data_IF_598699680522
#
_entry.id   IF_598699680522
#
_cell.length_a   1.000
_cell.length_b   1.000
_cell.length_c   1.000
_cell.angle_alpha   90.00
_cell.angle_beta   90.00
_cell.angle_gamma   90.00
#
_symmetry.space_group_name_H-M   'P 1'
#
loop_
_entity.id
_entity.type
_entity.pdbx_description
1 polymer ?
#
# COMPACT_ATOMS: atom_id res chain seq x y z
N UNK A 1 -30.54 23.05 3.18
CA UNK A 1 -30.21 21.92 2.12
C UNK A 1 -29.55 22.80 0.88
N UNK A 2 -29.28 21.80 0.01
CA UNK A 2 -28.47 22.26 -1.25
C UNK A 2 -29.69 22.17 -2.15
N UNK A 3 -29.25 22.87 -3.10
CA UNK A 3 -30.96 22.70 -4.07
C UNK A 3 -29.44 23.26 -5.67
N UNK A 4 -30.61 22.42 -6.75
CA UNK A 4 -29.77 23.06 -8.05
C UNK A 4 -30.69 24.72 -7.98
N UNK A 5 -29.96 25.54 -8.60
CA UNK A 5 -30.74 26.87 -8.56
C UNK A 5 -30.80 27.13 -10.14
N UNK A 6 -29.92 26.64 -10.61
CA UNK A 6 -30.16 26.34 -12.57
C UNK A 6 -29.45 25.61 -13.26
N UNK A 7 -30.02 25.34 -14.26
CA UNK A 7 -29.94 24.47 -14.80
C UNK A 7 -28.69 24.63 -16.58
N UNK A 8 -27.48 24.56 -17.07
CA UNK A 8 -27.71 25.62 -18.15
C UNK A 8 -27.86 24.48 -19.37
N UNK A 9 -28.32 25.01 -20.35
CA UNK A 9 -28.59 24.06 -21.77
C UNK A 9 -27.77 23.22 -22.46
N UNK A 10 -26.58 24.46 -22.19
CA UNK A 10 -25.60 24.02 -23.10
C UNK A 10 -24.48 22.93 -22.81
N UNK A 11 -24.33 21.77 -23.02
CA UNK A 11 -23.25 21.05 -22.56
C UNK A 11 -21.59 21.72 -22.62
N UNK A 12 -21.21 21.15 -21.13
CA UNK A 12 -19.34 21.52 -21.14
C UNK A 12 -18.51 20.42 -21.53
N UNK A 13 -17.70 20.64 -22.37
CA UNK A 13 -17.12 19.72 -22.76
C UNK A 13 -15.59 19.21 -21.69
N UNK A 14 -15.35 18.36 -21.04
CA UNK A 14 -14.19 18.26 -20.29
C UNK A 14 -12.57 17.90 -21.16
N UNK A 15 -11.80 18.19 -21.06
CA UNK A 15 -10.35 17.67 -21.69
C UNK A 15 -10.00 16.27 -22.10
N UNK A 16 -10.50 15.14 -21.23
CA UNK A 16 -10.64 13.99 -21.29
C UNK A 16 -11.83 13.50 -22.84
N UNK A 17 -12.73 14.67 -23.34
CA UNK A 17 -13.44 14.47 -24.12
C UNK A 17 -15.14 14.67 -23.75
N UNK A 18 -15.28 13.90 -22.24
CA UNK A 18 -16.45 13.42 -21.65
C UNK A 18 -17.45 14.77 -21.89
N UNK A 19 -19.02 14.49 -22.42
CA UNK A 19 -19.46 16.26 -21.77
C UNK A 19 -20.47 15.98 -20.66
N UNK A 20 -20.62 16.98 -20.21
CA UNK A 20 -21.26 17.22 -18.69
C UNK A 20 -22.32 18.43 -18.84
N UNK A 21 -23.52 17.89 -18.28
CA UNK A 21 -24.82 18.88 -17.54
C UNK A 21 -24.29 19.79 -16.74
N UNK A 22 -23.72 21.05 -17.08
CA UNK A 22 -23.82 21.91 -15.75
C UNK A 22 -24.96 22.60 -14.77
N UNK A 23 -24.70 22.00 -14.15
CA UNK A 23 -26.42 23.25 -12.41
C UNK A 23 -25.44 23.56 -11.57
N UNK A 24 -25.43 24.99 -11.75
CA UNK A 24 -25.36 25.93 -10.63
C UNK A 24 -26.07 25.45 -9.38
N UNK A 25 -25.74 25.38 -7.94
CA UNK A 25 -26.09 24.67 -7.28
C UNK A 25 -25.65 25.96 -6.02
N UNK A 26 -27.01 25.42 -4.80
CA UNK A 26 -26.46 26.70 -3.31
C UNK A 26 -27.04 26.06 -2.26
N UNK A 27 -26.64 26.64 -1.24
CA UNK A 27 -27.47 26.12 0.36
C UNK A 27 -26.92 27.04 1.12
N UNK A 28 -27.42 27.09 2.35
CA UNK A 28 -27.51 27.87 3.30
C UNK A 28 -26.13 27.72 4.53
N UNK A 29 -25.81 28.44 4.54
CA UNK A 29 -24.55 28.21 5.67
C UNK A 29 -24.53 28.90 6.37
N UNK A 30 -23.72 28.11 7.88
CA UNK A 30 -24.55 28.25 9.49
C UNK A 30 -24.13 29.59 9.92
N UNK A 31 -24.07 30.60 9.23
CA UNK A 31 -24.04 32.28 9.48
C UNK A 31 -25.11 32.75 8.62
N UNK A 32 -26.18 32.40 8.15
CA UNK A 32 -27.43 32.66 7.38
C UNK A 32 -27.18 33.37 6.10
N UNK A 33 -25.76 33.11 5.40
CA UNK A 33 -25.28 33.20 4.34
C UNK A 33 -25.57 32.07 3.54
N UNK A 34 -25.48 32.10 1.74
CA UNK A 34 -25.47 31.43 1.29
C UNK A 34 -24.43 31.27 0.17
N UNK A 35 -23.91 29.77 -0.49
CA UNK A 35 -22.37 29.43 -0.72
C UNK A 35 -23.47 29.38 -1.89
N UNK A 36 -22.68 29.12 -3.56
CA UNK A 36 -22.72 28.49 -4.70
C UNK A 36 -21.54 27.53 -5.39
N UNK A 37 -21.67 26.66 -5.66
CA UNK A 37 -20.81 25.80 -6.70
C UNK A 37 -21.67 25.41 -7.87
N UNK A 38 -20.72 24.85 -8.79
CA UNK A 38 -21.21 24.67 -9.51
C UNK A 38 -21.34 22.50 -9.62
N UNK A 39 -22.11 22.05 -10.02
CA UNK A 39 -22.07 20.35 -10.39
C UNK A 39 -22.36 20.19 -11.68
N UNK A 40 -21.43 18.76 -12.18
CA UNK A 40 -20.76 18.62 -13.55
C UNK A 40 -21.47 17.18 -13.74
N UNK A 41 -22.36 16.67 -14.47
CA UNK A 41 -22.93 15.46 -13.94
C UNK A 41 -22.49 14.97 -16.20
N UNK A 42 -21.82 13.95 -16.22
CA UNK A 42 -21.30 13.28 -17.69
C UNK A 42 -22.69 12.90 -17.67
N UNK A 43 -23.15 13.29 -19.22
CA UNK A 43 -24.12 12.60 -19.92
C UNK A 43 -24.73 11.55 -20.20
N UNK A 44 -23.37 11.07 -20.79
CA UNK A 44 -22.98 9.49 -20.80
C UNK A 44 -22.62 8.28 -20.44
N UNK A 45 -23.10 9.18 -18.76
CA UNK A 45 -22.79 8.39 -17.54
C UNK A 45 -21.47 7.99 -17.13
N UNK A 46 -21.18 8.33 -15.70
CA UNK A 46 -19.92 8.34 -15.06
C UNK A 46 -20.07 8.98 -13.63
N UNK A 47 -19.09 9.36 -12.57
CA UNK A 47 -19.09 9.97 -11.65
C UNK A 47 -19.36 11.45 -11.46
N UNK A 48 -20.19 12.27 -10.76
CA UNK A 48 -20.54 13.52 -10.99
C UNK A 48 -19.10 14.31 -10.70
N UNK A 49 -19.02 15.40 -10.70
CA UNK A 49 -18.06 15.93 -9.99
C UNK A 49 -18.14 17.54 -9.84
N UNK A 50 -17.77 18.43 -8.79
CA UNK A 50 -18.48 19.81 -8.13
C UNK A 50 -16.93 20.63 -8.00
N UNK A 51 -17.26 21.63 -8.43
CA UNK A 51 -16.47 23.20 -7.98
C UNK A 51 -16.44 22.96 -6.84
N UNK A 52 -15.24 23.78 -6.12
CA UNK A 52 -15.04 24.28 -4.78
C UNK A 52 -16.05 25.28 -4.47
N UNK A 53 -16.69 26.00 -3.62
CA UNK A 53 -17.29 27.32 -3.78
C UNK A 53 -16.61 28.30 -4.64
N UNK A 54 -17.74 28.77 -5.35
CA UNK A 54 -17.41 29.37 -6.42
C UNK A 54 -17.90 31.19 -5.84
N UNK A 55 -18.73 31.49 -4.86
CA UNK A 55 -19.59 32.26 -4.47
C UNK A 55 -19.89 32.25 -3.20
N UNK A 56 -20.07 33.82 -2.20
CA UNK A 56 -20.56 33.36 -0.79
C UNK A 56 -21.76 34.92 -1.03
N UNK A 57 -22.85 34.79 -1.12
CA UNK A 57 -24.35 35.52 -0.54
C UNK A 57 -25.13 35.46 -0.07
N UNK A 58 -25.27 36.56 0.32
CA UNK A 58 -26.35 37.41 1.32
C UNK A 58 -27.73 36.08 1.19
N UNK A 59 -28.10 36.08 0.64
CA UNK A 59 -28.87 34.99 0.73
C UNK A 59 -29.38 34.00 -1.00
N UNK A 60 -30.11 33.50 -0.99
CA UNK A 60 -30.75 31.99 -1.80
C UNK A 60 -30.84 33.26 -3.44
N UNK A 61 -31.72 34.05 -3.10
CA UNK A 61 -32.02 34.95 -4.16
C UNK A 61 -30.97 35.42 -5.02
N UNK A 62 -30.10 36.04 -4.17
CA UNK A 62 -28.64 36.62 -4.68
C UNK A 62 -27.73 35.64 -5.65
N UNK A 63 -27.63 34.42 -4.70
CA UNK A 63 -26.84 32.92 -5.45
C UNK A 63 -27.72 32.50 -7.10
N UNK A 64 -29.33 32.77 -6.88
CA UNK A 64 -29.41 32.31 -7.87
C UNK A 64 -29.35 33.46 -9.14
N UNK A 65 -29.44 34.89 -8.72
CA UNK A 65 -29.09 35.75 -9.48
C UNK A 65 -27.36 35.38 -10.11
N UNK A 66 -26.70 34.98 -9.46
CA UNK A 66 -25.23 34.80 -9.58
C UNK A 66 -24.86 33.53 -10.66
N UNK A 67 -26.05 33.01 -10.55
CA UNK A 67 -25.78 31.59 -11.39
C UNK A 67 -26.42 31.74 -12.98
N UNK A 68 -27.18 32.92 -13.04
CA UNK A 68 -27.75 33.41 -14.46
C UNK A 68 -26.72 34.00 -14.78
N UNK A 69 -25.39 34.79 -14.35
CA UNK A 69 -24.11 35.64 -14.87
C UNK A 69 -23.23 34.71 -15.26
N UNK A 70 -23.28 33.17 -15.14
CA UNK A 70 -22.13 32.67 -15.25
C UNK A 70 -22.02 32.02 -17.21
N UNK A 71 -21.29 32.02 -17.38
CA UNK A 71 -20.66 31.85 -18.95
C UNK A 71 -20.61 30.61 -19.41
N UNK A 72 -20.35 30.39 -20.52
CA UNK A 72 -19.96 29.14 -21.23
C UNK A 72 -18.05 29.12 -21.11
N UNK A 73 -17.50 29.77 -20.88
CA UNK A 73 -16.20 30.10 -21.11
C UNK A 73 -15.81 29.85 -19.11
N UNK A 74 -16.68 30.19 -18.28
CA UNK A 74 -16.39 30.04 -16.99
C UNK A 74 -16.83 28.70 -16.92
N UNK A 75 -17.55 27.75 -16.92
CA UNK A 75 -17.94 26.53 -16.61
C UNK A 75 -16.95 25.93 -17.00
N UNK A 76 -16.27 25.74 -18.37
CA UNK A 76 -15.26 25.44 -19.07
C UNK A 76 -14.12 25.21 -18.07
N UNK A 77 -13.93 26.55 -17.36
CA UNK A 77 -12.56 26.48 -16.28
C UNK A 77 -12.95 26.12 -15.14
N UNK A 78 -14.05 26.06 -14.71
CA UNK A 78 -14.77 25.62 -13.75
C UNK A 78 -14.58 23.97 -13.27
N UNK A 79 -15.29 23.82 -14.58
CA UNK A 79 -15.12 22.26 -14.94
C UNK A 79 -13.52 21.68 -14.12
N UNK A 80 -12.52 22.15 -15.85
CA UNK A 80 -11.56 22.00 -15.66
C UNK A 80 -10.28 21.83 -13.84
N UNK A 81 -11.09 22.95 -13.48
CA UNK A 81 -10.55 23.17 -11.63
C UNK A 81 -11.30 21.77 -10.98
N UNK A 82 -12.35 21.35 -11.68
CA UNK A 82 -13.29 20.23 -10.83
C UNK A 82 -12.26 19.15 -11.23
N UNK A 83 -12.07 18.92 -12.30
CA UNK A 83 -11.63 17.41 -12.48
C UNK A 83 -9.84 17.41 -12.60
N UNK A 84 -9.48 18.31 -11.80
CA UNK A 84 -7.95 18.77 -11.54
C UNK A 84 -7.55 18.46 -10.20
N UNK A 85 -8.51 18.76 -9.74
CA UNK A 85 -8.91 19.09 -7.51
C UNK A 85 -8.24 17.50 -7.52
N UNK A 86 -7.50 17.04 -6.65
CA UNK A 86 -7.17 15.87 -6.12
C UNK A 86 -7.93 15.36 -4.90
N UNK A 87 -8.98 14.59 -5.29
CA UNK A 87 -9.54 14.06 -4.05
C UNK A 87 -8.79 14.39 -3.05
N UNK A 88 -9.55 15.15 -2.03
CA UNK A 88 -8.82 15.42 -0.72
C UNK A 88 -10.03 14.32 0.14
N UNK A 89 -8.96 13.09 0.22
CA UNK A 89 -9.54 12.04 1.05
C UNK A 89 -9.04 12.50 2.16
N UNK A 90 -10.34 12.55 3.13
CA UNK A 90 -9.63 13.12 4.26
C UNK A 90 -9.00 12.49 4.90
N UNK A 91 -8.29 13.11 5.42
CA UNK A 91 -7.02 12.07 5.81
C UNK A 91 -7.58 12.36 7.46
N UNK A 92 -8.25 10.51 7.59
CA UNK A 92 -8.93 10.43 9.14
C UNK A 92 -7.31 10.83 9.99
N UNK A 93 -7.59 11.31 11.16
CA UNK A 93 -6.60 11.54 12.24
C UNK A 93 -6.10 10.07 12.46
N UNK A 94 -4.65 10.20 12.07
CA UNK A 94 -4.18 8.53 12.98
C UNK A 94 -5.08 7.68 14.16
N UNK A 95 -5.69 6.87 13.70
CA UNK A 95 -6.75 6.59 14.97
C UNK A 95 -5.80 6.17 16.39
N UNK A 96 -6.22 6.09 17.37
CA UNK A 96 -5.42 5.79 18.75
C UNK A 96 -5.27 4.60 18.49
N UNK A 97 -4.09 3.91 18.98
CA UNK A 97 -3.83 2.66 18.89
C UNK A 97 -5.22 2.09 20.33
N UNK A 98 -5.76 0.97 20.33
CA UNK A 98 -6.91 0.37 20.34
C UNK A 98 -5.77 -0.15 21.88
N UNK A 99 -4.76 -0.68 21.43
CA UNK A 99 -3.65 -1.58 22.76
C UNK A 99 -2.47 -0.41 23.28
N UNK A 100 -2.80 -0.83 24.25
CA UNK A 100 -1.46 0.50 25.28
C UNK A 100 -0.32 -0.26 25.02
N UNK A 101 0.61 -1.58 24.28
CA UNK A 101 1.02 -1.75 23.79
C UNK A 101 0.92 -2.94 22.81
N UNK A 102 2.09 -3.77 22.60
CA UNK A 102 2.20 -4.97 21.33
C UNK A 102 1.35 -5.99 22.13
N UNK A 103 0.80 -6.97 21.76
CA UNK A 103 0.18 -8.09 22.14
C UNK A 103 1.63 -8.68 23.14
N UNK A 104 1.66 -9.00 24.22
CA UNK A 104 2.02 -9.73 25.21
C UNK A 104 3.20 -10.64 24.51
N UNK A 105 4.53 -10.81 24.58
CA UNK A 105 4.93 -11.90 24.71
C UNK A 105 4.51 -13.03 24.94
N UNK A 106 3.75 -14.01 24.96
CA UNK A 106 2.58 -15.14 25.29
C UNK A 106 4.31 -16.20 25.00
N UNK A 107 5.25 -15.84 26.03
CA UNK A 107 6.30 -17.44 26.34
C UNK A 107 5.53 -18.27 26.65
N UNK A 108 4.31 -18.71 25.93
CA UNK A 108 4.09 -20.00 25.44
C UNK A 108 5.49 -20.79 25.11
N UNK A 109 6.69 -21.45 25.54
CA UNK A 109 7.18 -22.02 25.03
C UNK A 109 6.45 -22.74 24.05
N UNK A 110 6.51 -21.99 23.05
CA UNK A 110 6.53 -23.47 21.85
C UNK A 110 7.91 -23.44 21.51
N UNK A 111 8.65 -24.74 21.89
CA UNK A 111 9.52 -25.40 21.87
C UNK A 111 9.54 -25.95 20.33
N UNK A 112 9.76 -24.95 19.49
CA UNK A 112 9.67 -25.03 18.05
C UNK A 112 10.66 -23.92 17.37
N UNK A 113 12.07 -24.51 16.46
CA UNK A 113 13.11 -24.29 16.03
C UNK A 113 12.42 -23.09 15.26
N UNK A 114 13.36 -21.61 15.76
CA UNK A 114 12.90 -21.12 14.60
C UNK A 114 13.56 -21.42 13.38
N UNK A 115 12.56 -22.01 12.53
CA UNK A 115 12.90 -22.59 11.28
C UNK A 115 13.13 -21.50 10.40
N UNK A 116 14.51 -21.23 10.00
CA UNK A 116 14.99 -20.71 8.81
C UNK A 116 14.06 -21.05 7.68
N UNK A 117 13.53 -20.14 7.21
CA UNK A 117 12.38 -20.09 5.82
C UNK A 117 13.05 -21.20 4.62
N UNK A 118 14.70 -21.39 4.80
CA UNK A 118 15.07 -22.41 4.23
C UNK A 118 15.75 -23.63 4.56
N UNK A 119 15.21 -24.84 4.20
CA UNK A 119 15.87 -26.06 4.22
C UNK A 119 16.91 -26.00 3.16
N UNK A 120 17.78 -25.91 3.59
CA UNK A 120 19.21 -26.22 2.79
C UNK A 120 19.41 -27.55 2.12
N UNK A 121 18.70 -28.72 2.90
CA UNK A 121 18.99 -30.04 2.46
C UNK A 121 17.79 -30.19 0.99
N UNK A 122 16.39 -29.73 1.53
CA UNK A 122 15.43 -29.66 0.82
C UNK A 122 15.84 -28.70 -0.53
N UNK A 123 16.27 -27.72 -0.22
CA UNK A 123 16.82 -26.99 -1.78
C UNK A 123 18.28 -27.66 -2.73
N UNK A 124 18.75 -28.09 -1.84
CA UNK A 124 20.28 -29.03 -2.63
C UNK A 124 19.65 -30.01 -3.29
N UNK A 125 18.44 -30.78 -2.70
CA UNK A 125 18.13 -31.88 -3.42
C UNK A 125 17.07 -31.17 -4.88
N UNK A 126 16.85 -30.14 -5.20
CA UNK A 126 16.59 -29.57 -6.18
C UNK A 126 17.60 -28.71 -7.21
N UNK A 127 18.68 -28.72 -6.77
CA UNK A 127 20.15 -28.68 -7.09
C UNK A 127 21.01 -27.83 -6.94
N UNK A 128 22.28 -27.83 -6.57
CA UNK A 128 23.13 -27.17 -6.07
C UNK A 128 23.40 -25.30 -6.58
N UNK A 129 23.26 -25.33 -7.84
CA UNK A 129 23.00 -24.00 -8.69
C UNK A 129 22.15 -23.35 -7.91
N UNK A 130 20.71 -23.73 -7.43
CA UNK A 130 19.89 -23.14 -6.98
C UNK A 130 19.66 -22.94 -5.88
N UNK A 131 20.09 -23.50 -4.62
CA UNK A 131 21.23 -23.01 -3.46
C UNK A 131 21.79 -22.20 -3.34
N UNK A 132 22.95 -22.49 -3.94
CA UNK A 132 23.86 -21.03 -4.26
C UNK A 132 22.93 -19.62 -4.79
N UNK A 133 22.18 -19.72 -5.25
CA UNK A 133 21.40 -18.79 -6.06
C UNK A 133 20.52 -18.16 -4.36
N UNK A 134 20.06 -18.93 -3.68
CA UNK A 134 19.53 -18.54 -3.01
C UNK A 134 20.19 -18.02 -1.77
N UNK A 135 21.04 -18.30 -2.09
CA UNK A 135 22.19 -17.96 -0.07
C UNK A 135 22.52 -16.77 -0.82
N UNK A 136 23.37 -16.73 -1.90
CA UNK A 136 23.53 -15.01 -2.31
C UNK A 136 22.54 -14.29 -2.29
N UNK A 137 21.12 -14.49 -2.09
CA UNK A 137 20.34 -13.31 -1.53
C UNK A 137 19.91 -13.28 -0.21
N UNK A 138 20.87 -13.87 0.98
CA UNK A 138 20.42 -13.68 1.63
C UNK A 138 21.83 -13.09 2.87
N UNK A 139 21.22 -12.15 4.34
CA UNK A 139 22.13 -11.13 4.68
C UNK A 139 23.36 -12.06 5.67
N UNK A 140 24.31 -11.88 5.99
CA UNK A 140 25.39 -12.44 6.39
C UNK A 140 24.67 -13.34 7.96
N UNK A 141 24.21 -12.71 8.28
CA UNK A 141 23.54 -12.83 10.09
C UNK A 141 22.37 -14.27 9.72
N UNK A 142 21.44 -14.36 8.53
CA UNK A 142 21.06 -15.15 8.22
C UNK A 142 21.58 -16.63 7.83
N UNK A 143 22.82 -16.48 6.77
CA UNK A 143 23.90 -17.30 6.63
C UNK A 143 24.67 -18.33 8.45
N UNK A 144 24.83 -17.49 9.10
CA UNK A 144 25.56 -18.09 10.05
C UNK A 144 24.08 -18.91 10.89
N UNK A 145 22.83 -18.22 11.01
CA UNK A 145 21.45 -18.64 11.41
C UNK A 145 21.44 -20.53 10.95
N UNK A 146 21.61 -20.13 9.78
CA UNK A 146 21.44 -21.43 8.88
C UNK A 146 22.39 -22.89 9.35
N UNK A 147 24.26 -22.23 9.28
CA UNK A 147 25.12 -23.24 9.46
C UNK A 147 25.20 -23.40 10.87
N UNK A 148 24.21 -22.85 11.92
CA UNK A 148 24.58 -23.44 13.40
C UNK A 148 23.45 -24.30 13.59
N UNK A 149 21.87 -23.58 12.79
CA UNK A 149 20.76 -24.16 12.94
C UNK A 149 20.89 -25.97 12.62
N UNK A 150 21.13 -26.06 11.48
CA UNK A 150 21.04 -27.70 10.37
C UNK A 150 22.73 -28.21 11.05
N UNK A 151 23.93 -27.80 11.71
CA UNK A 151 24.96 -28.49 12.14
C UNK A 151 25.95 -28.75 11.03
N UNK A 152 26.33 -28.03 10.56
CA UNK A 152 26.90 -27.61 8.75
C UNK A 152 28.30 -27.62 9.13
N UNK A 153 28.79 -27.38 10.43
CA UNK A 153 30.19 -26.05 10.73
C UNK A 153 30.12 -26.89 12.28
N UNK A 154 31.45 -27.58 12.71
CA UNK A 154 31.66 -27.59 14.15
C UNK A 154 31.97 -25.81 15.00
N UNK A 155 32.34 -24.79 13.84
CA UNK A 155 32.77 -23.56 14.05
C UNK A 155 31.66 -22.29 14.77
N UNK A 156 32.55 -22.25 16.12
CA UNK A 156 31.44 -21.05 16.53
C UNK A 156 30.86 -19.80 16.13
N UNK A 157 29.66 -19.38 16.25
CA UNK A 157 28.71 -18.28 15.98
C UNK A 157 30.14 -17.10 16.00
N UNK A 158 30.92 -16.60 16.85
CA UNK A 158 31.46 -15.54 16.49
C UNK A 158 32.57 -15.70 15.74
N UNK A 159 33.30 -17.01 15.31
CA UNK A 159 34.23 -17.29 13.84
C UNK A 159 33.20 -16.90 13.02
N UNK A 160 31.71 -17.79 12.66
CA UNK A 160 31.02 -17.52 11.54
C UNK A 160 30.83 -15.92 11.06
N UNK A 161 30.41 -15.09 12.04
CA UNK A 161 30.17 -13.89 12.24
C UNK A 161 31.86 -13.04 11.51
N UNK A 162 32.73 -13.18 11.28
CA UNK A 162 33.95 -12.95 11.08
C UNK A 162 33.95 -12.99 9.97
N UNK A 163 33.56 -14.07 8.92
CA UNK A 163 33.70 -14.44 7.91
C UNK A 163 32.38 -13.81 6.74
N UNK A 164 32.88 -13.12 5.49
CA UNK A 164 32.36 -12.49 4.24
C UNK A 164 31.13 -13.46 3.98
N UNK A 165 30.16 -12.98 3.92
CA UNK A 165 28.78 -13.62 3.25
C UNK A 165 28.67 -14.89 2.28
N UNK A 166 29.57 -14.38 1.02
CA UNK A 166 30.14 -15.62 0.35
C UNK A 166 30.83 -16.87 0.69
N UNK A 167 31.47 -16.50 2.28
CA UNK A 167 32.58 -17.82 2.41
C UNK A 167 31.83 -18.36 3.03
N UNK A 168 30.59 -17.96 3.64
CA UNK A 168 29.69 -18.07 4.83
C UNK A 168 28.43 -19.64 3.67
N UNK A 169 28.60 -18.84 2.60
CA UNK A 169 27.28 -19.66 1.77
C UNK A 169 28.56 -20.78 0.97
N UNK A 170 29.70 -20.81 0.85
CA UNK A 170 30.20 -21.45 0.24
C UNK A 170 30.45 -22.64 1.36
N UNK A 171 30.99 -22.45 2.86
CA UNK A 171 30.64 -23.60 3.72
C UNK A 171 29.20 -23.90 4.03
N UNK A 172 27.96 -23.59 3.88
CA UNK A 172 26.65 -23.89 3.86
C UNK A 172 26.75 -25.31 2.44
N UNK A 173 26.79 -24.74 1.62
CA UNK A 173 26.96 -25.23 0.13
C UNK A 173 27.80 -27.20 0.63
N UNK A 174 28.78 -26.71 1.12
CA UNK A 174 30.00 -27.60 1.38
C UNK A 174 29.52 -28.57 2.08
N UNK A 175 28.88 -27.74 3.60
CA UNK A 175 28.53 -28.92 4.66
C UNK A 175 27.31 -29.49 4.20
N UNK A 176 25.85 -29.31 3.53
CA UNK A 176 24.68 -29.92 2.88
C UNK A 176 25.75 -31.24 2.10
N UNK A 177 26.35 -30.60 1.08
CA UNK A 177 27.03 -32.02 0.15
C UNK A 177 27.91 -32.93 0.73
N UNK A 178 28.95 -32.64 1.99
CA UNK A 178 29.04 -33.91 2.90
C UNK A 178 28.61 -34.35 3.82
N UNK A 179 27.36 -33.95 4.18
CA UNK A 179 26.22 -34.85 5.21
C UNK A 179 25.28 -35.63 4.05
N UNK A 180 24.85 -35.19 2.81
CA UNK A 180 24.54 -35.84 2.09
C UNK A 180 24.92 -37.14 1.51
N UNK A 181 26.50 -36.97 1.19
CA UNK A 181 27.36 -38.18 0.86
C UNK A 181 27.38 -39.40 1.70
N UNK A 182 26.36 -38.76 3.05
CA UNK A 182 27.16 -40.16 4.22
C UNK A 182 26.50 -40.64 4.67
N UNK A 183 25.78 -41.97 4.10
CA UNK A 183 24.71 -42.56 4.49
C UNK A 183 24.68 -43.19 5.65
N UNK A 184 23.17 -42.74 6.48
CA UNK A 184 23.06 -42.90 7.87
C UNK A 184 22.85 -44.27 7.97
N UNK A 185 24.19 -45.16 8.25
CA UNK A 185 23.35 -46.62 8.58
C UNK A 185 23.74 -46.04 10.54
N UNK A 186 22.32 -46.43 11.09
CA UNK A 186 22.28 -46.10 12.40
C UNK A 186 20.70 -46.56 12.39
N UNK A 187 20.56 -48.16 12.08
CA UNK A 187 19.52 -48.79 12.75
C UNK A 187 20.03 -50.16 13.58
N UNK A 188 20.43 -50.59 15.11
CA UNK A 188 20.79 -51.59 15.56
C UNK A 188 22.23 -51.32 16.47
N UNK A 189 21.67 -51.07 17.93
CA UNK A 189 22.49 -51.80 19.00
C UNK A 189 21.52 -51.67 20.32
N UNK A 190 20.89 -52.38 20.13
CA UNK A 190 20.21 -52.86 22.05
C UNK A 190 21.21 -54.85 21.66
N UNK A 191 21.58 -54.78 22.74
CA UNK A 191 21.91 -55.81 23.17
C UNK A 191 22.18 -55.79 24.77
#
# INVERSE_FOLDING_TARGET
>A
MAETLLTFDTPVRGRDGTTYEARACGGPMDDGRWQGWIEFVPIDGGRPVRSPRETTQPNRMDTEYWATGLTTVYLEGALQRALDTPLVVPRLPPQPSIFKGPAPYTTAAVEGPVSSVLDPFSVYEKGEPLLRKQLSALAAWHLVNIALEYRLTDQSAEELNRLPAPALSELIVRGVRARLATPSDAKRSSR
#
